data_IF_368385696813
#
_entry.id   IF_368385696813
#
_cell.length_a   1.000
_cell.length_b   1.000
_cell.length_c   1.000
_cell.angle_alpha   90.00
_cell.angle_beta   90.00
_cell.angle_gamma   90.00
#
_symmetry.space_group_name_H-M   'P 1'
#
loop_
_entity.id
_entity.type
_entity.pdbx_description
1 polymer ?
#
# COMPACT_ATOMS: atom_id res chain seq x y z
N UNK A 1 19.76 -10.04 37.94
CA UNK A 1 18.42 -9.92 37.13
C UNK A 1 17.64 -8.25 37.75
N UNK A 2 17.09 -7.93 36.29
CA UNK A 2 16.44 -6.18 36.75
C UNK A 2 15.46 -6.04 35.84
N UNK A 3 14.17 -5.54 36.34
CA UNK A 3 13.21 -5.44 35.35
C UNK A 3 13.11 -3.89 34.79
N UNK A 4 12.88 -3.79 33.64
CA UNK A 4 12.99 -2.53 33.25
C UNK A 4 11.89 -2.58 32.15
N UNK A 5 11.85 -0.96 32.15
CA UNK A 5 10.50 -0.89 31.21
C UNK A 5 10.98 -1.18 29.57
N UNK A 6 9.68 -0.99 28.70
CA UNK A 6 9.99 -1.62 27.36
C UNK A 6 10.70 -0.69 26.69
N UNK A 7 12.03 -1.05 25.96
CA UNK A 7 13.10 -0.44 25.14
C UNK A 7 12.71 -1.31 24.02
N UNK A 8 13.41 -0.39 22.94
CA UNK A 8 13.75 -0.72 21.32
C UNK A 8 14.82 -1.52 21.14
N UNK A 9 14.64 -2.52 20.47
CA UNK A 9 15.49 -3.34 20.16
C UNK A 9 17.33 -2.93 20.40
N UNK A 10 17.61 -1.96 19.95
CA UNK A 10 18.97 -1.54 19.70
C UNK A 10 19.51 -0.89 21.57
N UNK A 11 18.19 -0.51 22.23
CA UNK A 11 18.54 -0.75 23.50
C UNK A 11 18.70 -1.92 24.59
N UNK A 12 18.04 -2.61 23.81
CA UNK A 12 18.49 -3.79 24.81
C UNK A 12 19.37 -4.30 24.34
N UNK A 13 18.92 -5.16 23.19
CA UNK A 13 20.93 -5.29 22.38
C UNK A 13 22.16 -5.00 23.19
N UNK A 14 21.71 -3.13 23.48
CA UNK A 14 22.87 -2.46 23.75
C UNK A 14 22.87 -3.01 25.49
N UNK A 15 22.30 -2.54 25.97
CA UNK A 15 22.11 -3.29 27.45
C UNK A 15 22.46 -4.58 27.70
N UNK A 16 22.66 -5.18 27.19
CA UNK A 16 22.91 -7.07 27.02
C UNK A 16 24.13 -6.92 26.72
N UNK A 17 24.94 -6.41 26.11
CA UNK A 17 26.66 -6.43 25.41
C UNK A 17 26.76 -5.87 25.98
N UNK A 18 26.56 -4.31 26.29
CA UNK A 18 27.75 -3.33 27.35
C UNK A 18 27.88 -4.36 28.58
N UNK A 19 26.95 -5.03 29.07
CA UNK A 19 26.93 -5.74 30.13
C UNK A 19 27.93 -6.48 30.27
N UNK A 20 27.60 -7.65 28.92
CA UNK A 20 28.59 -8.80 28.49
C UNK A 20 30.39 -7.95 28.60
N UNK A 21 30.41 -6.98 27.64
CA UNK A 21 31.81 -6.77 27.55
C UNK A 21 32.63 -5.95 28.53
N UNK A 22 31.99 -5.39 29.20
CA UNK A 22 32.34 -4.51 30.88
C UNK A 22 31.96 -6.27 31.79
N UNK A 23 32.08 -7.09 31.84
CA UNK A 23 32.62 -8.45 32.42
C UNK A 23 34.14 -8.69 32.22
N UNK A 24 34.57 -9.10 33.36
CA UNK A 24 36.30 -9.11 33.96
C UNK A 24 36.06 -10.62 33.17
N UNK A 25 35.09 -11.30 32.63
CA UNK A 25 35.63 -12.98 31.98
C UNK A 25 35.57 -12.93 30.44
N UNK A 26 35.04 -11.63 30.31
CA UNK A 26 35.00 -11.67 28.42
C UNK A 26 36.26 -11.01 28.06
N UNK A 27 36.62 -9.92 28.51
CA UNK A 27 37.79 -9.39 28.59
C UNK A 27 38.21 -8.44 27.10
N UNK A 28 37.30 -8.05 26.12
CA UNK A 28 37.25 -8.35 25.15
C UNK A 28 38.16 -6.57 24.43
N UNK A 29 39.12 -7.13 23.24
CA UNK A 29 39.65 -6.07 23.03
C UNK A 29 39.33 -5.60 21.15
N UNK A 30 39.36 -4.50 21.07
CA UNK A 30 39.35 -3.89 19.66
C UNK A 30 39.88 -4.90 18.72
N UNK A 31 38.59 -5.34 17.69
CA UNK A 31 39.40 -6.10 16.71
C UNK A 31 39.58 -7.75 16.97
N UNK A 32 38.57 -7.90 17.98
CA UNK A 32 38.89 -9.26 18.86
C UNK A 32 37.68 -9.85 17.80
N UNK A 33 38.46 -11.51 17.29
CA UNK A 33 37.43 -12.05 16.73
C UNK A 33 36.70 -13.12 17.66
N UNK A 34 35.25 -12.96 17.16
CA UNK A 34 33.88 -13.32 17.92
C UNK A 34 33.32 -14.51 17.05
N UNK A 35 32.79 -15.21 18.05
CA UNK A 35 31.56 -15.68 17.53
C UNK A 35 29.88 -15.89 18.24
N UNK A 36 28.89 -15.31 18.23
CA UNK A 36 27.50 -14.79 18.64
C UNK A 36 26.97 -15.96 18.35
N UNK A 37 25.88 -16.35 19.30
CA UNK A 37 24.83 -17.10 19.29
C UNK A 37 23.12 -16.41 19.85
N UNK A 38 22.61 -15.57 18.89
CA UNK A 38 21.65 -15.26 19.74
C UNK A 38 20.34 -16.23 19.79
N UNK A 39 20.10 -16.85 20.69
CA UNK A 39 19.31 -18.04 21.00
C UNK A 39 17.81 -17.10 21.41
N UNK A 40 16.96 -18.12 20.86
CA UNK A 40 15.27 -17.72 21.08
C UNK A 40 14.87 -18.77 22.20
N UNK A 41 14.42 -18.32 23.26
CA UNK A 41 13.50 -18.75 24.53
C UNK A 41 12.07 -19.83 24.38
N UNK A 42 11.74 -19.38 22.79
CA UNK A 42 10.34 -19.93 23.08
C UNK A 42 9.79 -19.60 21.62
N UNK A 43 8.95 -18.35 22.17
CA UNK A 43 7.84 -17.51 21.40
C UNK A 43 8.29 -16.71 20.78
N UNK A 44 9.75 -16.22 20.84
CA UNK A 44 9.94 -15.18 20.35
C UNK A 44 9.72 -15.16 18.80
N UNK A 45 9.34 -14.37 17.58
CA UNK A 45 8.90 -14.31 16.54
C UNK A 45 10.34 -14.35 15.48
N UNK A 46 9.88 -14.78 14.40
CA UNK A 46 11.40 -14.92 13.31
C UNK A 46 11.43 -13.44 13.35
N UNK A 47 10.67 -12.72 12.78
CA UNK A 47 11.00 -11.19 12.64
C UNK A 47 11.62 -10.19 13.70
N UNK A 48 11.02 -10.88 14.70
CA UNK A 48 12.00 -10.47 16.05
C UNK A 48 13.33 -10.61 16.48
N UNK A 49 13.75 -12.29 15.95
CA UNK A 49 15.11 -12.48 15.95
C UNK A 49 15.65 -12.20 15.00
N UNK A 50 15.29 -11.76 13.54
CA UNK A 50 15.87 -11.20 12.25
C UNK A 50 16.15 -9.72 12.85
N UNK A 51 15.32 -8.90 13.17
CA UNK A 51 15.42 -7.22 13.82
C UNK A 51 16.94 -7.25 14.82
N UNK A 52 16.68 -8.42 15.90
CA UNK A 52 17.61 -8.65 16.88
C UNK A 52 19.03 -9.15 16.29
N UNK A 53 18.62 -9.78 15.10
CA UNK A 53 20.46 -9.99 14.58
C UNK A 53 20.64 -9.23 14.12
N UNK A 54 20.22 -8.01 13.52
CA UNK A 54 20.40 -7.12 12.89
C UNK A 54 21.24 -5.78 13.69
N UNK A 55 20.30 -5.83 14.73
CA UNK A 55 21.04 -4.57 15.73
C UNK A 55 22.33 -5.42 16.79
N UNK A 56 22.36 -7.03 16.80
CA UNK A 56 23.82 -7.17 17.52
C UNK A 56 24.80 -6.93 16.74
N UNK A 57 24.54 -7.64 15.34
CA UNK A 57 26.06 -7.27 14.19
C UNK A 57 26.31 -5.83 14.11
N UNK A 58 25.41 -4.84 14.12
CA UNK A 58 25.07 -3.99 13.59
C UNK A 58 26.14 -3.13 15.24
N UNK A 59 25.99 -3.45 16.07
CA UNK A 59 26.17 -2.96 17.61
C UNK A 59 28.03 -3.70 17.56
N UNK A 60 27.91 -4.81 17.24
CA UNK A 60 29.39 -5.42 17.29
C UNK A 60 30.46 -4.84 16.17
N UNK A 61 29.85 -4.59 15.16
CA UNK A 61 30.53 -3.12 14.46
C UNK A 61 30.97 -2.17 14.70
N UNK A 62 30.09 -1.49 15.63
CA UNK A 62 30.07 -0.37 16.01
C UNK A 62 31.17 0.01 17.37
N UNK A 63 31.11 -1.23 18.07
CA UNK A 63 32.29 -1.62 19.09
C UNK A 63 33.35 -2.26 18.44
N UNK A 64 34.30 -2.34 17.07
CA UNK A 64 35.12 -2.47 16.81
C UNK A 64 35.21 -4.38 16.98
N UNK A 65 34.52 -5.23 17.18
CA UNK A 65 34.32 -6.29 17.37
C UNK A 65 34.02 -7.15 16.28
N UNK A 66 35.39 -8.38 15.71
CA UNK A 66 34.67 -9.05 13.91
C UNK A 66 33.60 -10.13 14.66
N UNK A 67 32.79 -10.18 14.05
CA UNK A 67 31.79 -11.32 14.15
C UNK A 67 31.98 -12.79 13.04
N UNK A 68 33.09 -13.93 13.22
CA UNK A 68 33.08 -14.53 12.69
C UNK A 68 32.59 -15.83 12.34
N UNK A 69 31.38 -16.16 13.01
CA UNK A 69 30.08 -16.74 12.88
C UNK A 69 29.49 -16.09 13.58
N UNK A 70 27.75 -16.18 13.07
CA UNK A 70 26.67 -16.03 13.72
C UNK A 70 25.51 -16.26 13.77
N UNK A 71 25.40 -17.23 14.81
CA UNK A 71 24.36 -18.83 15.21
C UNK A 71 22.76 -17.79 15.44
N UNK A 72 22.06 -18.41 15.06
CA UNK A 72 20.39 -17.48 15.41
C UNK A 72 19.27 -18.59 15.17
N UNK A 73 19.03 -19.07 16.33
CA UNK A 73 17.61 -19.99 16.79
C UNK A 73 17.14 -20.60 18.08
N UNK A 74 16.85 -21.48 17.62
CA UNK A 74 16.09 -22.12 18.98
C UNK A 74 17.03 -23.28 19.33
N UNK A 75 18.09 -22.74 20.31
CA UNK A 75 19.09 -24.53 20.65
C UNK A 75 18.51 -24.26 21.83
N UNK A 76 18.39 -23.39 22.87
CA UNK A 76 18.05 -23.50 24.78
C UNK A 76 16.78 -22.63 24.99
N UNK A 77 15.72 -23.11 25.29
CA UNK A 77 14.45 -22.63 25.71
C UNK A 77 13.99 -22.66 27.11
N UNK A 78 13.55 -22.11 27.18
CA UNK A 78 12.25 -22.07 28.63
C UNK A 78 10.84 -22.04 28.28
N UNK A 79 10.87 -23.10 27.66
CA UNK A 79 9.21 -23.71 27.28
C UNK A 79 9.11 -22.54 26.23
N UNK A 80 8.18 -21.82 26.25
CA UNK A 80 7.11 -21.07 25.11
C UNK A 80 7.74 -19.40 26.01
N UNK A 81 8.59 -19.20 26.49
CA UNK A 81 9.53 -18.22 27.20
C UNK A 81 9.65 -16.74 26.13
N UNK A 82 8.68 -16.01 25.93
CA UNK A 82 8.85 -15.23 25.19
C UNK A 82 10.23 -14.17 25.63
N UNK A 83 11.60 -14.66 25.02
CA UNK A 83 12.44 -13.74 24.77
C UNK A 83 13.92 -14.27 24.28
N UNK A 84 14.84 -14.07 24.42
CA UNK A 84 16.25 -14.19 23.69
C UNK A 84 17.50 -14.29 24.51
N UNK A 85 18.55 -14.60 24.81
CA UNK A 85 19.66 -15.20 25.20
C UNK A 85 20.88 -14.70 23.89
N UNK A 86 22.00 -13.77 24.55
CA UNK A 86 23.17 -13.58 23.32
C UNK A 86 24.01 -14.15 24.55
N UNK A 87 24.85 -15.12 23.60
CA UNK A 87 26.00 -15.57 24.11
C UNK A 87 27.53 -15.16 22.89
N UNK A 88 28.33 -14.98 23.71
CA UNK A 88 29.09 -14.79 22.97
C UNK A 88 30.88 -15.25 23.32
N UNK A 89 31.69 -15.86 22.66
CA UNK A 89 32.55 -16.09 22.39
C UNK A 89 33.65 -15.59 22.48
N UNK A 90 34.67 -15.38 22.58
CA UNK A 90 35.95 -14.48 21.86
C UNK A 90 36.79 -15.91 21.45
N UNK A 91 37.33 -15.76 20.04
CA UNK A 91 38.23 -16.67 19.59
C UNK A 91 39.04 -16.84 19.89
N UNK A 92 40.00 -17.84 20.82
CA UNK A 92 41.44 -17.67 21.24
C UNK A 92 42.51 -18.62 20.00
N UNK A 93 41.75 -19.49 19.80
CA UNK A 93 42.49 -20.50 18.83
C UNK A 93 41.75 -20.39 17.60
N UNK A 94 41.84 -20.47 16.13
CA UNK A 94 41.25 -20.53 15.20
C UNK A 94 40.61 -21.60 15.05
N UNK A 95 41.19 -22.99 15.54
CA UNK A 95 40.52 -24.12 15.08
C UNK A 95 39.27 -24.31 15.67
N UNK A 96 38.54 -23.62 16.99
CA UNK A 96 37.58 -23.56 17.27
C UNK A 96 36.64 -23.18 16.51
N UNK A 97 36.96 -22.34 15.42
CA UNK A 97 36.29 -22.09 14.22
C UNK A 97 35.49 -23.37 13.71
N UNK A 98 36.69 -24.10 12.82
CA UNK A 98 36.58 -25.32 12.78
C UNK A 98 36.02 -26.60 13.18
N UNK A 99 36.00 -26.53 14.19
CA UNK A 99 35.60 -27.13 14.95
C UNK A 99 34.15 -26.86 15.53
N UNK A 100 33.46 -25.49 15.35
CA UNK A 100 32.13 -25.23 15.64
C UNK A 100 31.39 -25.58 13.82
N UNK A 101 32.21 -25.36 13.00
CA UNK A 101 31.81 -25.77 12.00
C UNK A 101 31.37 -27.00 11.33
N UNK A 102 32.24 -27.99 11.88
CA UNK A 102 32.40 -29.56 11.64
C UNK A 102 30.78 -30.06 11.97
N UNK A 103 30.56 -30.93 10.78
CA UNK A 103 29.56 -31.89 10.93
C UNK A 103 29.74 -32.46 12.20
N UNK A 104 28.01 -32.62 12.67
CA UNK A 104 27.61 -33.32 13.58
C UNK A 104 26.66 -33.61 13.44
N UNK A 105 26.26 -35.17 14.16
CA UNK A 105 24.42 -35.65 14.11
C UNK A 105 24.04 -35.32 15.44
N UNK A 106 24.37 -34.16 16.13
CA UNK A 106 23.52 -33.40 17.50
C UNK A 106 22.25 -32.65 17.10
N UNK A 107 21.15 -33.37 17.42
CA UNK A 107 19.84 -32.70 16.92
C UNK A 107 18.96 -31.57 17.46
N UNK A 108 19.84 -30.64 18.11
CA UNK A 108 19.87 -29.67 18.35
C UNK A 108 20.79 -28.44 17.93
N UNK A 109 22.05 -29.08 17.24
CA UNK A 109 22.98 -27.93 16.86
C UNK A 109 22.70 -28.45 14.89
N UNK A 110 21.75 -27.06 14.48
CA UNK A 110 21.99 -26.91 13.21
C UNK A 110 22.49 -25.95 12.67
N UNK A 111 23.52 -26.55 12.33
CA UNK A 111 24.67 -25.81 11.58
C UNK A 111 24.30 -24.58 10.49
N UNK A 112 23.14 -23.44 11.26
CA UNK A 112 22.28 -22.41 10.41
C UNK A 112 23.41 -21.19 11.07
N UNK A 113 24.63 -20.84 10.35
CA UNK A 113 25.87 -19.97 10.40
C UNK A 113 25.17 -18.93 9.62
N UNK A 114 24.92 -17.62 9.75
CA UNK A 114 25.35 -16.74 8.51
C UNK A 114 27.40 -16.04 9.32
N UNK A 115 27.94 -16.04 8.34
CA UNK A 115 28.84 -15.33 8.28
C UNK A 115 28.92 -14.49 7.84
N UNK A 116 28.69 -13.14 8.88
CA UNK A 116 28.24 -11.87 8.66
C UNK A 116 29.34 -11.08 7.52
N UNK A 117 28.30 -10.22 6.39
CA UNK A 117 29.44 -9.76 5.30
C UNK A 117 29.56 -8.66 6.16
N UNK A 118 31.03 -8.31 6.43
CA UNK A 118 31.23 -6.38 6.84
C UNK A 118 31.22 -6.08 5.75
N UNK A 119 31.00 -5.82 4.59
CA UNK A 119 30.89 -4.95 3.86
C UNK A 119 29.25 -4.49 3.61
N UNK A 120 28.47 -4.35 4.41
CA UNK A 120 27.17 -4.16 4.68
C UNK A 120 27.20 -3.03 4.74
N UNK A 121 27.10 -1.89 3.78
CA UNK A 121 26.67 -0.42 4.28
C UNK A 121 25.50 -0.70 4.21
N UNK A 122 24.81 0.15 5.48
CA UNK A 122 23.21 0.42 5.79
C UNK A 122 23.31 2.23 5.43
N UNK A 123 22.83 2.20 4.12
CA UNK A 123 22.34 3.18 3.54
C UNK A 123 21.28 3.86 3.57
N UNK A 124 20.52 5.08 4.48
CA UNK A 124 19.40 5.24 4.41
C UNK A 124 18.74 5.02 2.98
N UNK A 125 16.94 4.75 2.98
CA UNK A 125 16.63 5.01 1.60
C UNK A 125 16.13 6.06 1.38
N UNK A 126 16.59 6.97 0.95
CA UNK A 126 16.34 8.16 0.84
C UNK A 126 15.27 8.56 -0.40
N UNK A 127 14.36 9.04 0.15
CA UNK A 127 12.98 9.28 -0.49
C UNK A 127 13.05 9.98 -1.86
N UNK A 128 13.88 9.77 -2.67
CA UNK A 128 13.72 10.60 -3.67
C UNK A 128 12.03 10.93 -4.23
N UNK A 129 11.98 12.39 -4.15
CA UNK A 129 11.03 12.94 -5.26
C UNK A 129 10.74 12.16 -6.00
N UNK A 130 9.61 11.83 -6.99
CA UNK A 130 9.75 11.10 -8.38
C UNK A 130 8.64 12.31 -8.74
N UNK A 131 9.44 13.01 -9.49
CA UNK A 131 8.71 14.11 -10.61
C UNK A 131 8.54 13.62 -11.80
N UNK A 132 6.98 13.35 -11.44
CA UNK A 132 6.24 12.98 -12.75
C UNK A 132 6.80 13.77 -13.98
N UNK A 133 6.68 12.87 -15.01
CA UNK A 133 7.21 13.84 -16.04
C UNK A 133 5.33 14.70 -17.52
N UNK A 134 5.66 15.57 -17.38
CA UNK A 134 4.30 16.16 -17.94
C UNK A 134 4.67 15.92 -19.41
N UNK A 135 3.28 14.77 -19.87
CA UNK A 135 2.43 14.37 -21.06
C UNK A 135 1.81 14.91 -21.68
N UNK A 136 1.28 14.37 -22.98
CA UNK A 136 -0.06 14.23 -23.85
C UNK A 136 0.12 16.11 -24.21
N UNK A 137 -0.83 16.00 -25.18
CA UNK A 137 -1.32 17.36 -25.86
C UNK A 137 -1.55 18.07 -24.93
N UNK A 138 -1.22 19.72 -25.50
CA UNK A 138 -1.89 21.06 -24.61
C UNK A 138 -3.24 21.43 -25.42
N UNK A 139 -4.25 21.41 -24.55
CA UNK A 139 -5.77 22.14 -24.48
C UNK A 139 -6.09 23.53 -24.58
N UNK A 140 -7.12 24.24 -24.63
CA UNK A 140 -7.18 25.13 -25.05
C UNK A 140 -7.67 25.76 -23.48
N UNK A 141 -7.14 27.10 -22.93
CA UNK A 141 -7.53 27.28 -21.64
C UNK A 141 -9.28 27.35 -20.98
N UNK A 142 -10.04 27.16 -21.89
CA UNK A 142 -11.45 27.46 -21.42
C UNK A 142 -12.18 26.13 -21.08
N UNK A 143 -11.07 24.79 -22.00
CA UNK A 143 -11.55 23.90 -21.72
C UNK A 143 -10.91 22.96 -20.55
N UNK A 144 -9.22 23.75 -20.61
CA UNK A 144 -8.66 23.20 -18.78
C UNK A 144 -9.46 23.97 -18.06
N UNK A 145 -10.50 24.93 -17.61
CA UNK A 145 -10.86 25.52 -16.87
C UNK A 145 -12.35 24.23 -16.56
N UNK A 146 -12.39 24.17 -17.51
CA UNK A 146 -13.72 23.18 -17.45
C UNK A 146 -13.65 21.70 -16.87
N UNK A 147 -12.53 21.27 -17.43
CA UNK A 147 -12.25 20.35 -16.70
C UNK A 147 -11.66 20.43 -15.00
N UNK A 148 -10.89 21.28 -14.75
CA UNK A 148 -10.85 21.91 -13.31
C UNK A 148 -12.15 22.06 -12.74
N UNK A 149 -13.05 23.03 -12.92
CA UNK A 149 -14.32 23.14 -13.08
C UNK A 149 -15.16 21.62 -12.18
N UNK A 150 -15.17 20.71 -13.20
CA UNK A 150 -15.62 19.61 -13.13
C UNK A 150 -15.05 18.31 -12.03
N UNK A 151 -13.73 18.42 -12.06
CA UNK A 151 -12.60 17.81 -10.91
C UNK A 151 -13.79 18.25 -9.69
N UNK A 152 -13.39 19.85 -9.17
CA UNK A 152 -13.56 20.27 -8.21
C UNK A 152 -15.57 20.01 -7.56
N UNK A 153 -16.54 20.03 -8.81
CA UNK A 153 -17.46 19.56 -8.39
C UNK A 153 -17.28 17.92 -8.20
N UNK A 154 -16.58 17.00 -8.44
CA UNK A 154 -16.51 15.57 -8.13
C UNK A 154 -15.90 15.24 -6.79
N UNK A 155 -15.16 16.15 -6.42
CA UNK A 155 -14.80 16.22 -5.17
C UNK A 155 -15.79 16.68 -4.00
N UNK A 156 -15.84 17.81 -4.48
CA UNK A 156 -17.16 18.28 -3.33
C UNK A 156 -18.33 17.48 -3.21
N UNK A 157 -18.81 16.81 -3.97
CA UNK A 157 -20.17 15.75 -4.05
C UNK A 157 -19.59 14.34 -3.92
N UNK A 158 -18.79 14.19 -3.41
CA UNK A 158 -17.70 12.90 -2.53
C UNK A 158 -17.32 13.25 -0.97
N UNK A 159 -16.71 14.42 -1.29
CA UNK A 159 -17.03 15.30 0.62
C UNK A 159 -18.38 15.18 1.04
N UNK A 160 -19.72 15.37 0.13
CA UNK A 160 -20.64 16.01 0.99
C UNK A 160 -21.55 14.20 1.26
N UNK A 161 -21.13 13.45 0.44
CA UNK A 161 -21.67 11.87 0.50
C UNK A 161 -20.73 11.11 1.66
N UNK A 162 -20.08 11.47 2.49
CA UNK A 162 -18.89 11.15 3.45
C UNK A 162 -19.77 10.38 4.07
N UNK A 163 -20.80 10.81 4.99
CA UNK A 163 -21.93 9.95 5.69
C UNK A 163 -22.77 9.28 5.67
N UNK A 164 -22.94 9.13 3.99
CA UNK A 164 -23.90 8.40 3.16
C UNK A 164 -23.31 7.13 2.93
N UNK A 165 -22.07 7.23 2.41
CA UNK A 165 -21.18 6.25 1.86
C UNK A 165 -20.76 5.39 3.03
N UNK A 166 -19.84 5.69 4.32
CA UNK A 166 -19.95 5.37 5.19
C UNK A 166 -21.40 4.40 6.05
N UNK A 167 -22.18 5.05 6.13
CA UNK A 167 -23.35 4.35 6.61
C UNK A 167 -24.10 3.07 5.61
N UNK A 168 -23.81 2.95 4.38
CA UNK A 168 -24.13 2.03 3.22
C UNK A 168 -22.55 0.91 3.57
N UNK A 169 -21.67 1.51 4.00
CA UNK A 169 -20.83 0.09 4.48
C UNK A 169 -20.35 -0.44 5.19
N UNK A 170 -20.68 0.37 6.31
CA UNK A 170 -21.05 0.19 7.64
C UNK A 170 -22.26 -1.59 7.95
N UNK A 171 -23.29 -1.34 6.93
CA UNK A 171 -23.99 -2.62 7.14
C UNK A 171 -23.43 -4.18 6.31
N UNK A 172 -22.15 -3.76 5.51
CA UNK A 172 -21.59 -5.50 5.06
C UNK A 172 -19.90 -4.53 4.54
N UNK A 173 -19.58 -4.20 5.30
CA UNK A 173 -18.07 -3.62 5.37
C UNK A 173 -17.41 -2.93 6.45
N UNK A 174 -16.84 -2.59 7.18
CA UNK A 174 -16.34 -1.54 7.64
C UNK A 174 -16.51 -0.37 8.22
N UNK A 175 -17.30 0.06 7.32
CA UNK A 175 -17.94 1.68 7.41
C UNK A 175 -17.30 2.89 7.11
N UNK A 176 -15.92 2.53 6.65
CA UNK A 176 -15.08 4.00 5.99
C UNK A 176 -14.76 3.94 4.53
N UNK A 177 -15.97 3.53 3.85
CA UNK A 177 -15.52 3.89 2.24
C UNK A 177 -15.86 5.35 2.12
N UNK A 178 -16.56 6.08 2.74
CA UNK A 178 -16.87 7.39 2.55
C UNK A 178 -15.68 8.11 2.80
N UNK A 179 -15.09 7.80 4.22
CA UNK A 179 -13.68 8.82 4.75
C UNK A 179 -12.65 8.41 4.06
N UNK A 180 -12.53 7.04 3.17
CA UNK A 180 -11.74 6.73 2.48
C UNK A 180 -11.41 7.63 1.33
N UNK A 181 -12.66 8.05 0.60
CA UNK A 181 -13.23 8.78 -0.72
C UNK A 181 -13.20 9.91 0.01
N UNK A 182 -13.58 10.38 1.25
CA UNK A 182 -12.96 12.47 1.48
C UNK A 182 -11.72 12.32 1.64
N UNK A 183 -10.91 11.58 1.99
CA UNK A 183 -9.31 11.43 2.26
C UNK A 183 -8.66 12.19 0.98
N UNK A 184 -9.17 10.82 -0.56
CA UNK A 184 -8.72 11.21 -1.72
C UNK A 184 -9.48 12.82 -1.90
N UNK A 185 -11.07 13.06 -1.69
CA UNK A 185 -11.16 14.34 -2.17
C UNK A 185 -10.51 15.37 -1.91
N UNK A 186 -10.35 15.62 -0.50
CA UNK A 186 -9.69 16.59 0.10
C UNK A 186 -8.04 16.59 -0.22
N UNK A 187 -7.52 15.86 -0.29
CA UNK A 187 -6.00 15.62 -1.23
C UNK A 187 -6.10 16.64 -2.48
N UNK A 188 -7.02 15.80 -3.45
CA UNK A 188 -7.37 16.47 -4.74
C UNK A 188 -7.56 18.13 -4.48
N UNK A 189 -8.58 18.12 -3.78
CA UNK A 189 -9.19 19.84 -3.84
C UNK A 189 -7.73 20.75 -2.66
N UNK A 190 -6.76 20.15 -2.09
CA UNK A 190 -5.35 20.86 -1.50
C UNK A 190 -4.48 21.18 -3.14
N UNK A 191 -4.75 19.70 -4.23
CA UNK A 191 -3.90 19.97 -4.95
C UNK A 191 -4.23 21.01 -6.11
N UNK A 192 -5.68 21.02 -6.15
CA UNK A 192 -6.70 22.06 -7.15
C UNK A 192 -5.93 23.53 -6.47
N UNK A 193 -5.99 24.11 -5.19
CA UNK A 193 -5.64 25.43 -4.53
C UNK A 193 -4.38 25.48 -4.50
N UNK A 194 -3.74 24.68 -4.65
CA UNK A 194 -1.82 24.92 -4.28
C UNK A 194 -1.59 24.84 -5.90
N UNK A 195 -2.46 24.83 -7.27
CA UNK A 195 -1.88 24.90 -8.19
C UNK A 195 -1.09 23.73 -9.07
N UNK A 196 -0.81 22.46 -8.22
CA UNK A 196 -0.03 21.52 -8.64
C UNK A 196 -0.67 20.59 -9.45
N UNK A 197 -1.69 20.90 -10.47
CA UNK A 197 -2.61 20.20 -11.30
C UNK A 197 -2.41 20.67 -12.53
N UNK A 198 -2.20 20.03 -13.57
CA UNK A 198 -2.20 20.56 -14.92
C UNK A 198 -3.18 20.36 -15.67
N UNK A 199 -4.35 21.00 -15.29
CA UNK A 199 -5.85 21.13 -16.51
C UNK A 199 -5.70 20.96 -17.78
N UNK A 200 -4.51 21.82 -18.14
CA UNK A 200 -4.41 22.12 -20.01
C UNK A 200 -3.55 21.15 -20.25
N UNK A 201 -3.44 19.61 -19.76
CA UNK A 201 -2.48 18.53 -19.86
C UNK A 201 -3.35 17.32 -19.61
N UNK A 202 -4.84 17.15 -19.99
CA UNK A 202 -5.39 15.61 -19.25
C UNK A 202 -4.72 14.64 -18.82
N UNK A 203 -3.92 14.35 -20.11
CA UNK A 203 -2.83 12.98 -19.90
C UNK A 203 -2.37 13.36 -18.44
N UNK A 204 -1.42 14.13 -18.30
CA UNK A 204 -0.90 14.86 -17.07
C UNK A 204 -1.46 14.67 -15.82
N UNK A 205 -2.71 15.69 -16.11
CA UNK A 205 -3.79 15.77 -14.81
C UNK A 205 -3.89 14.32 -14.00
N UNK A 206 -4.25 13.22 -15.53
CA UNK A 206 -5.29 11.90 -14.86
C UNK A 206 -4.13 11.13 -14.08
N UNK A 207 -2.88 11.29 -14.23
CA UNK A 207 -1.62 10.82 -13.87
C UNK A 207 -1.32 11.45 -12.45
N UNK A 208 -1.79 12.39 -12.16
CA UNK A 208 -1.53 12.97 -11.26
C UNK A 208 -2.61 12.81 -9.78
N UNK A 209 -3.41 12.64 -10.61
CA UNK A 209 -4.62 12.17 -9.86
C UNK A 209 -4.53 10.87 -9.37
N UNK A 210 -3.82 9.99 -10.34
CA UNK A 210 -3.77 8.58 -10.17
C UNK A 210 -2.15 8.57 -8.80
N UNK A 211 -1.20 9.34 -8.88
CA UNK A 211 -0.20 9.28 -7.72
C UNK A 211 -1.20 10.41 -5.95
N UNK A 212 -1.82 10.81 -6.64
CA UNK A 212 -2.63 11.15 -5.16
C UNK A 212 -3.33 10.00 -4.31
N UNK A 213 -4.16 9.20 -5.32
CA UNK A 213 -4.46 8.23 -4.87
C UNK A 213 -3.47 7.05 -4.20
N UNK A 214 -2.46 6.67 -4.76
CA UNK A 214 -1.73 5.93 -4.34
C UNK A 214 -1.10 6.02 -3.45
N UNK A 215 -0.99 7.67 -3.29
CA UNK A 215 0.24 7.82 -1.94
C UNK A 215 -0.84 8.54 -0.62
N UNK A 216 -2.14 8.73 -1.16
CA UNK A 216 -2.68 9.50 0.18
C UNK A 216 -3.96 8.53 0.94
N UNK A 217 -4.62 7.76 0.02
CA UNK A 217 -5.43 6.56 -0.02
C UNK A 217 -5.22 5.41 0.22
N UNK A 218 -5.46 4.77 1.59
CA UNK A 218 -5.47 3.40 1.91
C UNK A 218 -6.19 2.43 1.36
N UNK A 219 -5.73 1.19 1.58
CA UNK A 219 -6.46 0.06 1.10
C UNK A 219 -6.86 -0.06 -0.13
N UNK A 220 -7.86 -0.95 -0.59
CA UNK A 220 -8.16 -1.43 -1.95
C UNK A 220 -8.54 -0.38 -2.99
N UNK A 221 -9.31 0.52 -2.27
CA UNK A 221 -9.55 1.81 -3.14
C UNK A 221 -9.07 2.69 -3.72
N UNK A 222 -7.76 2.89 -2.79
CA UNK A 222 -6.43 3.70 -2.98
C UNK A 222 -5.92 3.31 -4.32
N UNK A 223 -5.43 2.02 -4.51
CA UNK A 223 -4.73 0.97 -5.51
C UNK A 223 -6.16 1.01 -6.59
N UNK A 224 -6.96 0.65 -6.66
CA UNK A 224 -8.12 0.66 -7.85
C UNK A 224 -8.50 2.09 -8.65
N UNK A 225 -8.34 3.25 -8.08
CA UNK A 225 -8.49 4.63 -8.58
C UNK A 225 -7.54 4.69 -9.44
N UNK A 226 -6.06 4.74 -8.38
CA UNK A 226 -4.77 5.27 -9.17
C UNK A 226 -4.36 4.21 -10.40
N UNK A 227 -4.70 2.97 -10.52
CA UNK A 227 -5.01 2.00 -11.31
C UNK A 227 -5.71 2.13 -12.72
N UNK A 228 -7.14 3.01 -12.43
CA UNK A 228 -8.17 3.20 -13.56
C UNK A 228 -7.56 4.61 -13.64
N UNK A 229 -7.11 5.67 -13.54
CA UNK A 229 -6.93 6.78 -13.50
C UNK A 229 -5.22 6.35 -14.48
N UNK A 230 -4.55 6.23 -14.15
CA UNK A 230 -3.08 5.77 -14.56
C UNK A 230 -3.52 4.66 -16.04
N UNK A 231 -4.40 4.14 -15.47
CA UNK A 231 -4.65 3.68 -17.31
C UNK A 231 -5.64 4.40 -18.11
N UNK A 232 -6.29 5.51 -17.55
CA UNK A 232 -6.59 6.47 -18.84
C UNK A 232 -6.20 7.47 -19.06
N UNK A 233 -5.16 7.51 -18.32
CA UNK A 233 -4.42 8.77 -18.94
C UNK A 233 -3.83 8.77 -20.41
N UNK A 234 -3.11 7.04 -20.87
CA UNK A 234 -2.84 7.33 -22.15
C UNK A 234 -3.88 7.22 -23.29
N UNK A 235 -5.12 7.27 -23.03
CA UNK A 235 -6.11 7.70 -24.05
C UNK A 235 -6.13 9.00 -24.43
N UNK A 236 -5.56 10.11 -23.59
CA UNK A 236 -5.55 11.59 -23.24
C UNK A 236 -4.55 11.91 -24.04
N UNK A 237 -3.62 11.03 -24.75
CA UNK A 237 -1.99 11.72 -24.76
C UNK A 237 -2.23 12.59 -26.50
N UNK A 238 -3.67 12.41 -27.33
CA UNK A 238 -3.35 13.14 -28.35
C UNK A 238 -4.59 14.00 -28.75
N UNK A 239 -4.99 14.09 -27.78
CA UNK A 239 -6.69 14.46 -27.66
C UNK A 239 -7.69 14.34 -26.19
N UNK A 240 -8.53 15.02 -26.41
CA UNK A 240 -9.29 14.99 -25.20
C UNK A 240 -11.09 15.34 -25.49
N UNK A 241 -11.30 14.70 -26.72
CA UNK A 241 -12.88 14.55 -27.20
C UNK A 241 -13.41 13.81 -26.23
N UNK A 242 -14.67 14.12 -26.72
CA UNK A 242 -15.66 13.28 -26.37
C UNK A 242 -15.75 11.98 -26.12
N UNK A 243 -15.48 11.11 -27.44
CA UNK A 243 -14.76 10.01 -27.34
C UNK A 243 -13.59 9.79 -27.05
N UNK A 244 -12.52 10.39 -26.99
CA UNK A 244 -10.71 10.24 -26.33
C UNK A 244 -11.46 10.09 -24.68
N UNK A 245 -12.83 11.07 -24.07
CA UNK A 245 -12.97 10.49 -22.75
C UNK A 245 -13.80 8.88 -22.30
N UNK A 246 -14.39 8.80 -23.34
CA UNK A 246 -15.04 7.38 -23.21
C UNK A 246 -13.73 6.16 -22.89
N UNK A 247 -13.21 6.43 -24.08
CA UNK A 247 -12.17 5.52 -24.44
C UNK A 247 -11.06 5.91 -23.14
N UNK A 248 -10.83 6.67 -22.20
CA UNK A 248 -10.52 6.51 -21.06
C UNK A 248 -11.29 5.78 -20.05
N UNK A 249 -12.10 6.25 -20.03
CA UNK A 249 -13.01 5.49 -18.79
C UNK A 249 -13.34 4.04 -19.42
N UNK A 250 -13.48 3.57 -19.95
CA UNK A 250 -13.50 2.00 -20.79
C UNK A 250 -12.22 1.82 -20.56
N UNK A 251 -11.07 2.29 -20.74
CA UNK A 251 -9.42 1.54 -20.39
C UNK A 251 -9.54 1.23 -18.68
N UNK A 252 -9.99 2.41 -18.05
CA UNK A 252 -9.68 2.31 -16.68
C UNK A 252 -10.72 1.26 -16.03
N UNK A 253 -11.79 1.17 -16.16
CA UNK A 253 -12.65 -0.08 -15.95
C UNK A 253 -11.67 -1.31 -16.20
N UNK A 254 -11.60 -1.42 -17.75
CA UNK A 254 -10.37 -2.85 -18.28
C UNK A 254 -9.15 -2.92 -17.48
N UNK A 255 -8.46 -2.31 -17.05
CA UNK A 255 -7.72 -2.16 -16.19
C UNK A 255 -8.05 -2.61 -14.29
N UNK A 256 -8.75 -1.69 -14.26
CA UNK A 256 -9.52 -2.41 -12.84
C UNK A 256 -10.08 -3.95 -12.56
N UNK A 257 -11.05 -4.52 -13.67
CA UNK A 257 -11.33 -5.68 -13.22
C UNK A 257 -10.05 -6.59 -13.81
N UNK A 258 -9.29 -6.20 -14.69
CA UNK A 258 -7.97 -7.47 -14.87
C UNK A 258 -7.17 -7.58 -13.43
N UNK A 259 -6.78 -6.55 -12.84
CA UNK A 259 -5.92 -6.49 -11.71
C UNK A 259 -6.88 -6.47 -10.34
N UNK A 260 -8.05 -5.76 -10.15
CA UNK A 260 -9.12 -6.36 -9.26
C UNK A 260 -9.32 -7.43 -9.17
N UNK A 261 -9.78 -7.82 -10.45
CA UNK A 261 -10.11 -9.43 -10.61
C UNK A 261 -11.82 -9.39 -10.39
N UNK A 262 -12.53 -8.15 -9.82
CA UNK A 262 -14.13 -7.75 -10.01
C UNK A 262 -14.17 -8.13 -11.36
N UNK A 263 -16.13 -8.39 -11.09
CA UNK A 263 -16.41 -8.57 -12.72
C UNK A 263 -17.98 -7.89 -12.49
N UNK A 264 -18.69 -7.68 -13.90
CA UNK A 264 -20.06 -7.32 -13.37
C UNK A 264 -20.97 -8.34 -12.24
N UNK A 265 -21.76 -7.84 -11.83
CA UNK A 265 -22.55 -8.65 -10.61
C UNK A 265 -21.68 -8.87 -9.52
N UNK A 266 -20.42 -8.63 -9.67
CA UNK A 266 -19.87 -8.72 -8.02
C UNK A 266 -20.19 -7.97 -7.05
N UNK A 267 -20.76 -7.01 -7.16
CA UNK A 267 -21.30 -6.37 -6.07
C UNK A 267 -19.87 -4.82 -5.55
N UNK A 268 -19.46 -4.33 -6.53
CA UNK A 268 -18.77 -2.73 -6.73
C UNK A 268 -18.75 -2.31 -7.24
N UNK A 269 -17.43 -1.25 -7.65
CA UNK A 269 -17.54 -0.07 -8.30
C UNK A 269 -17.51 -0.44 -9.99
N UNK A 270 -17.47 -1.55 -10.31
CA UNK A 270 -17.41 -2.08 -11.50
C UNK A 270 -18.48 -1.90 -12.30
N UNK A 271 -19.48 -2.18 -11.30
CA UNK A 271 -20.93 -2.56 -11.87
C UNK A 271 -21.12 -1.35 -12.42
N UNK A 272 -21.85 0.26 -12.20
CA UNK A 272 -21.50 1.21 -12.50
C UNK A 272 -21.17 1.30 -13.46
N UNK A 273 -19.89 1.40 -13.33
CA UNK A 273 -18.68 1.48 -14.77
C UNK A 273 -19.00 0.73 -16.12
N UNK A 274 -19.20 -0.63 -15.72
CA UNK A 274 -19.19 -1.82 -16.90
C UNK A 274 -20.66 -1.41 -17.38
N UNK A 275 -21.88 -1.03 -16.72
CA UNK A 275 -23.68 -0.64 -17.61
C UNK A 275 -22.96 0.96 -17.76
N UNK A 276 -22.01 1.76 -17.66
CA UNK A 276 -21.95 2.99 -18.17
C UNK A 276 -21.23 2.65 -19.87
N UNK A 277 -20.09 1.98 -19.97
CA UNK A 277 -19.19 1.62 -21.05
C UNK A 277 -20.05 0.86 -21.61
N UNK A 278 -20.60 -0.20 -21.68
CA UNK A 278 -21.91 -0.82 -22.02
C UNK A 278 -22.81 -0.18 -22.93
N UNK A 279 -22.88 0.93 -22.76
CA UNK A 279 -24.74 1.79 -22.84
C UNK A 279 -24.02 2.16 -24.09
N UNK A 280 -23.17 2.34 -24.87
CA UNK A 280 -21.94 3.06 -25.96
C UNK A 280 -21.93 2.17 -26.83
N UNK A 281 -22.32 2.21 -28.14
CA UNK A 281 -22.00 1.32 -29.74
C UNK A 281 -21.83 2.25 -30.28
N UNK A 282 -20.31 2.09 -30.78
CA UNK A 282 -19.59 3.08 -32.10
C UNK A 282 -20.20 2.46 -33.17
N UNK A 283 -20.66 1.31 -33.55
CA UNK A 283 -21.53 1.21 -34.26
C UNK A 283 -22.82 1.67 -34.59
N UNK A 284 -23.26 2.17 -33.83
CA UNK A 284 -24.72 2.58 -34.55
C UNK A 284 -24.62 4.30 -33.43
N UNK A 285 -23.72 5.04 -33.07
CA UNK A 285 -22.96 6.25 -32.64
C UNK A 285 -21.89 6.55 -33.11
N UNK A 286 -21.54 7.96 -33.63
CA UNK A 286 -20.22 8.62 -33.38
C UNK A 286 -19.89 8.79 -32.47
N UNK A 287 -20.78 9.05 -31.83
CA UNK A 287 -20.20 9.91 -30.57
C UNK A 287 -20.99 9.15 -29.37
N UNK A 288 -20.66 8.87 -27.77
CA UNK A 288 -21.16 8.59 -27.02
C UNK A 288 -22.06 9.71 -26.32
N UNK A 289 -23.25 8.92 -26.00
CA UNK A 289 -24.23 10.15 -25.12
C UNK A 289 -23.83 10.02 -23.34
N UNK A 290 -23.47 10.96 -23.08
CA UNK A 290 -23.17 11.00 -21.61
C UNK A 290 -24.49 10.79 -20.64
N UNK A 291 -25.17 11.04 -21.57
CA UNK A 291 -27.09 11.34 -20.60
C UNK A 291 -27.20 9.60 -20.05
N UNK A 292 -27.34 9.11 -21.19
CA UNK A 292 -27.45 7.54 -21.43
C UNK A 292 -26.52 7.15 -20.73
N UNK A 293 -25.11 7.28 -20.64
CA UNK A 293 -24.23 6.65 -19.80
C UNK A 293 -24.50 6.32 -18.42
N UNK A 294 -24.18 7.92 -17.81
CA UNK A 294 -24.88 8.62 -16.29
C UNK A 294 -26.22 7.48 -15.75
N UNK A 295 -27.40 7.50 -16.77
CA UNK A 295 -28.75 6.33 -16.50
C UNK A 295 -28.42 5.10 -16.30
N UNK A 296 -27.15 4.77 -17.09
CA UNK A 296 -26.92 3.21 -16.89
C UNK A 296 -25.74 3.05 -15.68
N UNK A 297 -25.19 4.06 -15.44
CA UNK A 297 -24.41 4.01 -14.51
C UNK A 297 -24.96 3.81 -12.88
N UNK A 298 -26.02 4.64 -12.82
CA UNK A 298 -26.52 5.10 -11.53
C UNK A 298 -28.08 3.66 -11.35
N UNK A 299 -28.77 3.12 -12.36
CA UNK A 299 -29.57 2.25 -12.13
C UNK A 299 -28.87 0.66 -11.74
N UNK A 300 -27.27 0.73 -12.57
CA UNK A 300 -26.61 -0.66 -11.87
C UNK A 300 -26.30 -0.14 -10.69
N UNK A 301 -25.27 1.38 -10.06
CA UNK A 301 -25.04 1.19 -8.41
C UNK A 301 -26.32 0.87 -7.65
N UNK A 302 -27.47 1.65 -8.33
CA UNK A 302 -29.25 0.82 -7.11
C UNK A 302 -28.89 -0.11 -7.45
N UNK A 303 -28.61 -1.22 -8.30
CA UNK A 303 -29.12 -2.61 -8.23
C UNK A 303 -28.12 -3.72 -7.80
N UNK A 304 -26.94 -3.01 -7.01
CA UNK A 304 -26.35 -3.63 -7.06
C UNK A 304 -26.43 -4.36 -5.56
N UNK A 305 -27.89 -3.65 -4.40
CA UNK A 305 -29.00 -4.14 -3.71
C UNK A 305 -29.00 -5.94 -3.80
N UNK A 306 -29.42 -6.00 -5.01
CA UNK A 306 -29.80 -7.21 -5.21
C UNK A 306 -28.88 -8.34 -5.49
N UNK A 307 -27.51 -7.98 -5.50
CA UNK A 307 -26.33 -8.53 -5.75
C UNK A 307 -25.72 -9.31 -4.44
N UNK A 308 -24.78 -9.87 -4.28
CA UNK A 308 -24.09 -11.02 -3.35
C UNK A 308 -22.81 -10.72 -3.87
N UNK A 309 -21.97 -9.77 -2.86
CA UNK A 309 -20.93 -10.19 -2.90
C UNK A 309 -20.20 -10.96 -3.36
N UNK A 310 -18.83 -11.01 -4.20
CA UNK A 310 -17.96 -11.66 -4.10
C UNK A 310 -16.54 -11.09 -4.42
N UNK A 311 -15.96 -9.72 -3.55
CA UNK A 311 -14.90 -9.71 -3.12
C UNK A 311 -15.28 -8.73 -2.23
N UNK A 312 -13.86 -7.95 -2.08
CA UNK A 312 -13.35 -6.97 -1.07
C UNK A 312 -14.33 -7.91 0.58
N UNK A 313 -14.26 -6.59 1.05
CA UNK A 313 -14.72 -6.99 2.73
C UNK A 313 -16.12 -7.35 2.56
N UNK A 314 -17.14 -6.89 1.72
CA UNK A 314 -18.54 -7.18 1.65
C UNK A 314 -18.67 -8.92 1.73
N UNK A 315 -17.88 -9.42 0.34
CA UNK A 315 -17.90 -10.67 0.35
C UNK A 315 -17.61 -11.85 1.70
N UNK A 316 -17.32 -11.24 2.69
CA UNK A 316 -17.14 -12.05 3.71
C UNK A 316 -18.61 -11.76 5.33
N UNK A 317 -19.51 -11.05 4.51
CA UNK A 317 -20.86 -10.90 5.50
C UNK A 317 -21.97 -11.55 4.71
N UNK A 318 -22.78 -12.11 5.74
CA UNK A 318 -23.70 -12.82 5.18
C UNK A 318 -25.02 -12.04 3.98
N UNK A 319 -25.24 -12.76 2.54
CA UNK A 319 -25.83 -11.77 1.86
C UNK A 319 -27.33 -11.09 2.72
N UNK A 320 -27.71 -11.92 3.82
CA UNK A 320 -28.79 -10.73 4.73
C UNK A 320 -28.53 -9.68 5.06
N UNK A 321 -27.50 -9.30 5.40
CA UNK A 321 -27.25 -7.93 5.71
C UNK A 321 -26.74 -6.94 4.18
N UNK A 322 -26.62 -7.49 3.16
CA UNK A 322 -26.29 -7.03 1.58
C UNK A 322 -27.29 -6.31 1.52
N UNK A 323 -28.29 -5.84 1.84
CA UNK A 323 -29.97 -5.57 1.44
C UNK A 323 -29.63 -3.40 0.81
N UNK A 324 -28.68 -3.22 0.95
CA UNK A 324 -28.69 -2.13 0.33
C UNK A 324 -27.43 -1.80 -0.86
N UNK A 325 -27.52 -0.95 -1.39
CA UNK A 325 -26.31 -0.18 -2.76
C UNK A 325 -24.95 -0.55 -2.09
N UNK A 326 -24.04 -1.15 -2.95
CA UNK A 326 -22.80 -0.46 -2.83
C UNK A 326 -22.05 0.15 -2.74
N UNK A 327 -21.70 0.46 -1.37
CA UNK A 327 -21.15 2.43 -0.93
C UNK A 327 -19.49 2.41 -2.47
N UNK A 328 -19.65 1.60 -3.08
CA UNK A 328 -18.19 1.59 -3.76
C UNK A 328 -18.70 2.10 -5.33
N UNK A 329 -20.06 1.22 -5.71
CA UNK A 329 -21.14 1.39 -6.74
C UNK A 329 -21.64 2.93 -6.46
N UNK A 330 -22.19 3.03 -5.37
CA UNK A 330 -22.64 4.38 -5.26
C UNK A 330 -21.78 5.69 -5.33
N UNK A 331 -20.45 5.43 -4.93
CA UNK A 331 -19.60 6.09 -4.75
C UNK A 331 -19.17 6.72 -6.29
N UNK A 332 -19.17 5.99 -7.09
CA UNK A 332 -19.00 5.92 -8.63
C UNK A 332 -19.73 7.19 -8.98
N UNK A 333 -21.23 7.08 -8.47
CA UNK A 333 -22.04 7.55 -9.12
C UNK A 333 -22.38 8.75 -9.04
N UNK A 334 -21.71 8.91 -7.73
CA UNK A 334 -21.41 10.76 -6.93
C UNK A 334 -20.95 11.45 -7.77
N UNK A 335 -19.45 11.11 -8.27
CA UNK A 335 -18.23 12.00 -9.23
C UNK A 335 -19.30 11.70 -10.31
N UNK A 336 -19.57 10.70 -10.98
CA UNK A 336 -20.16 10.86 -12.13
C UNK A 336 -21.22 11.69 -12.63
N UNK A 337 -22.16 11.60 -11.33
CA UNK A 337 -23.07 12.78 -11.78
C UNK A 337 -22.80 14.39 -11.49
N UNK A 338 -21.81 14.36 -10.35
CA UNK A 338 -21.23 15.75 -10.31
C UNK A 338 -20.50 16.45 -11.71
N UNK A 339 -19.64 15.42 -12.26
CA UNK A 339 -19.17 15.43 -13.23
C UNK A 339 -20.21 15.84 -14.50
N UNK A 340 -21.05 15.30 -14.69
CA UNK A 340 -21.58 15.30 -16.15
C UNK A 340 -22.61 16.76 -15.74
N UNK A 341 -23.25 17.29 -14.86
CA UNK A 341 -23.72 18.21 -14.40
C UNK A 341 -23.11 19.41 -14.52
N UNK A 342 -21.95 19.01 -13.78
CA UNK A 342 -20.95 20.26 -14.31
C UNK A 342 -20.22 20.58 -15.91
N UNK A 343 -20.34 19.39 -16.67
CA UNK A 343 -20.09 19.52 -17.75
C UNK A 343 -21.27 20.14 -18.84
N UNK A 344 -22.40 19.71 -18.49
CA UNK A 344 -23.41 20.14 -18.97
C UNK A 344 -23.91 21.12 -18.82
N UNK A 345 -23.90 22.14 -17.67
CA UNK A 345 -24.36 23.16 -17.30
C UNK A 345 -25.26 24.54 -17.97
N UNK A 346 -23.78 24.20 -19.08
CA UNK A 346 -23.94 25.73 -20.09
C UNK A 346 -24.33 25.12 -21.29
N UNK A 347 -25.39 24.19 -21.70
CA UNK A 347 -25.66 23.78 -22.95
C UNK A 347 -27.14 23.87 -23.02
#
# INVERSE_FOLDING_TARGET
CERQSLANCDKVVDTILSRLTQSDKLQLESGAETVVLLNNLGSTSQIELNILSGAVLQWMRQHFFRVSRFFCGTVMTSLDGHGISISVLKVHDPKWLSALDAECDAPGWRNVQAIPNDNIRLTAITHAEVKLPVLGVEIDETYAQKIKNCLHAAVTSLIASESELNLLDSRAGDGDCGSTMAVAANAIETAIRNGSLHFERPQTCLLQLSTIFENEVGGTTGALYALMLSASCSCLSSGATSVDWYNALKTGLEAVMKYGHAVPGYRTMVDPLHAAVSAYDASVSTKPDWHKLLSYAETAAQNTKFMRAQCGRASYTSSSVQTEPDPGAVAVTKWMRAIHDKAFADN
#
